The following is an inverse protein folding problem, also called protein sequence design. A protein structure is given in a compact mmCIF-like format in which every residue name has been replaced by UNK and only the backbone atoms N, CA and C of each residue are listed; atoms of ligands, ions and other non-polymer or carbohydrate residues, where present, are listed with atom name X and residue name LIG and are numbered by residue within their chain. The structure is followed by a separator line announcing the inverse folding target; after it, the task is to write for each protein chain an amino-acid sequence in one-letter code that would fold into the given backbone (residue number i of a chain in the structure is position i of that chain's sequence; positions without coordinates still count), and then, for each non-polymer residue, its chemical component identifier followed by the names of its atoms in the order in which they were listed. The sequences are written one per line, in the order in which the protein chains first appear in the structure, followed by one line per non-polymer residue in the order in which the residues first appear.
data_IF_953392025894
#
_entry.id   IF_953392025894
#
_cell.length_a   1.000
_cell.length_b   1.000
_cell.length_c   1.000
_cell.angle_alpha   90.00
_cell.angle_beta   90.00
_cell.angle_gamma   90.00
#
_symmetry.space_group_name_H-M   'P 1'
#
loop_
_entity.id
_entity.type
_entity.pdbx_description
1 polymer ?
#
# COMPACT_ATOMS: atom_id res chain seq x y z
N UNK A 1 10.06 -20.74 11.38
CA UNK A 1 9.71 -19.69 12.35
C UNK A 1 9.01 -18.46 11.16
N UNK A 2 7.94 -18.38 10.52
CA UNK A 2 7.84 -17.39 9.42
C UNK A 2 7.24 -15.89 10.05
N UNK A 3 8.04 -14.79 10.35
CA UNK A 3 8.00 -14.28 10.95
C UNK A 3 6.35 -13.59 10.68
N UNK A 4 5.83 -13.22 11.66
CA UNK A 4 3.99 -12.39 11.47
C UNK A 4 4.66 -11.05 10.31
N UNK A 5 5.26 -10.52 10.55
CA UNK A 5 5.99 -9.88 8.96
C UNK A 5 5.77 -10.05 8.53
N UNK A 6 6.45 -10.94 7.53
CA UNK A 6 6.80 -11.91 6.59
C UNK A 6 5.81 -12.44 5.51
N UNK A 7 4.27 -12.48 6.88
CA UNK A 7 3.47 -13.04 6.16
C UNK A 7 2.41 -11.70 6.14
N UNK A 8 2.65 -10.79 6.63
CA UNK A 8 1.77 -9.76 6.11
C UNK A 8 1.88 -9.36 5.04
N UNK A 9 3.55 -9.05 4.61
CA UNK A 9 4.53 -8.58 3.62
C UNK A 9 3.90 -9.73 2.21
N UNK A 10 3.47 -11.00 2.45
CA UNK A 10 3.13 -12.20 1.60
C UNK A 10 1.85 -11.62 0.95
N UNK A 11 0.93 -11.42 1.93
CA UNK A 11 -0.23 -11.27 1.92
C UNK A 11 -0.50 -9.58 0.94
N UNK A 12 0.48 -8.57 1.20
CA UNK A 12 0.18 -7.23 0.36
C UNK A 12 0.70 -7.54 -1.05
N UNK A 13 1.85 -8.44 -0.92
CA UNK A 13 2.20 -8.89 -2.54
C UNK A 13 1.13 -9.30 -3.07
N UNK A 14 0.47 -10.11 -2.91
CA UNK A 14 -0.19 -10.80 -3.71
C UNK A 14 -1.62 -10.36 -3.32
N UNK A 15 -2.51 -9.29 -2.98
CA UNK A 15 -3.44 -8.23 -3.29
C UNK A 15 -2.77 -7.29 -4.10
N UNK A 16 -1.44 -6.93 -4.49
CA UNK A 16 -0.61 -6.00 -5.55
C UNK A 16 -0.81 -6.84 -6.61
N UNK A 17 -0.27 -7.91 -6.69
CA UNK A 17 -0.08 -8.77 -7.90
C UNK A 17 -1.81 -9.14 -8.72
N UNK A 18 -2.91 -9.24 -7.51
CA UNK A 18 -4.10 -9.07 -8.10
C UNK A 18 -5.40 -7.59 -8.68
N UNK A 19 -4.37 -6.97 -7.80
CA UNK A 19 -4.86 -5.65 -8.39
C UNK A 19 -4.93 -5.09 -9.85
N UNK A 20 -4.15 -5.34 -10.69
CA UNK A 20 -4.86 -4.91 -12.49
C UNK A 20 -5.58 -6.17 -12.98
N UNK A 21 -5.84 -7.34 -12.15
CA UNK A 21 -7.46 -8.20 -12.45
C UNK A 21 -8.33 -7.53 -11.99
N UNK A 22 -8.32 -6.92 -10.69
CA UNK A 22 -9.20 -6.78 -9.67
C UNK A 22 -10.35 -4.86 -10.43
N UNK A 23 -8.79 -4.22 -10.86
CA UNK A 23 -9.09 -3.04 -11.41
C UNK A 23 -10.46 -3.19 -12.79
N UNK A 24 -9.79 -4.37 -13.53
CA UNK A 24 -10.16 -4.52 -14.80
C UNK A 24 -11.69 -5.09 -14.89
N UNK A 25 -12.32 -5.38 -13.20
CA UNK A 25 -13.54 -5.74 -13.30
C UNK A 25 -14.19 -5.14 -12.40
N UNK A 26 -15.23 -4.35 -12.79
CA UNK A 26 -16.46 -3.21 -12.18
C UNK A 26 -16.63 -3.43 -11.09
N UNK A 27 -17.31 -4.68 -10.60
CA UNK A 27 -17.93 -5.50 -9.65
C UNK A 27 -17.44 -5.62 -8.33
N UNK A 28 -15.47 -5.30 -8.59
CA UNK A 28 -14.81 -5.53 -7.50
C UNK A 28 -14.10 -4.02 -8.04
N UNK A 29 -14.50 -3.42 -8.12
CA UNK A 29 -14.09 -1.62 -7.77
C UNK A 29 -14.53 -1.48 -6.30
N UNK A 30 -15.21 -1.68 -5.48
CA UNK A 30 -15.38 -1.64 -4.20
C UNK A 30 -14.01 -2.46 -3.24
N UNK A 31 -13.34 -3.10 -3.74
CA UNK A 31 -12.27 -3.85 -3.06
C UNK A 31 -10.96 -3.40 -3.40
N UNK A 32 -11.34 -3.09 -4.62
CA UNK A 32 -9.97 -2.19 -5.08
C UNK A 32 -10.00 -0.84 -4.40
N UNK A 33 -10.89 -0.02 -4.03
CA UNK A 33 -11.00 1.41 -3.26
C UNK A 33 -10.59 0.95 -1.54
N UNK A 34 -10.98 -0.51 -1.03
CA UNK A 34 -10.84 -0.36 0.42
C UNK A 34 -9.22 -1.12 -0.17
N UNK A 35 -8.63 -1.34 -0.93
CA UNK A 35 -6.97 -1.70 -1.05
C UNK A 35 -6.35 -0.03 -0.94
N UNK A 36 -6.72 0.60 -1.65
CA UNK A 36 -6.12 2.18 -1.76
C UNK A 36 -6.27 2.49 -0.35
N UNK A 37 -6.99 2.53 0.30
CA UNK A 37 -8.04 2.78 1.80
C UNK A 37 -6.44 2.17 2.23
N UNK A 38 -6.50 0.72 2.85
CA UNK A 38 -5.41 0.41 3.36
C UNK A 38 -4.00 0.63 3.04
N UNK A 39 -3.40 0.97 1.44
CA UNK A 39 -2.50 1.73 1.41
C UNK A 39 -2.25 2.96 1.83
N UNK A 40 -3.16 3.83 2.01
CA UNK A 40 -2.90 4.95 2.86
C UNK A 40 -2.88 5.45 4.14
N UNK A 41 -3.31 3.72 4.79
CA UNK A 41 -3.77 3.70 6.17
C UNK A 41 -2.22 2.78 6.86
N UNK A 42 -1.37 2.34 5.68
CA UNK A 42 -0.14 1.81 6.26
C UNK A 42 0.89 2.44 5.98
N UNK A 43 0.44 3.81 5.14
CA UNK A 43 1.13 5.08 4.39
C UNK A 43 1.62 6.23 5.97
N UNK A 44 0.15 6.42 6.41
CA UNK A 44 0.41 6.70 7.86
C UNK A 44 1.41 6.99 8.95
N UNK A 45 0.73 5.15 8.64
CA UNK A 45 1.31 4.00 10.20
C UNK A 45 2.97 4.64 9.97
N UNK A 46 3.69 4.33 9.03
CA UNK A 46 5.10 4.08 8.47
C UNK A 46 5.33 5.79 8.67
N UNK A 47 4.56 7.16 8.14
CA UNK A 47 5.18 8.23 8.45
C UNK A 47 5.00 8.59 10.36
N UNK A 48 3.82 8.07 10.63
CA UNK A 48 4.02 8.33 12.27
C UNK A 48 5.07 7.86 13.00
N UNK A 49 5.59 6.93 12.61
CA UNK A 49 6.73 6.01 13.33
C UNK A 49 8.22 6.50 12.64
N UNK A 50 7.53 7.02 11.93
CA UNK A 50 9.26 7.86 10.90
C UNK A 50 9.55 9.55 11.28
N UNK A 51 9.78 9.47 13.04
CA UNK A 51 9.66 10.96 13.32
C UNK A 51 11.23 11.57 13.57
N UNK A 52 12.01 10.69 13.27
CA UNK A 52 13.83 10.90 13.58
C UNK A 52 14.38 11.34 12.15
N UNK A 53 13.96 12.49 11.45
CA UNK A 53 14.38 13.09 10.23
C UNK A 53 15.91 12.68 9.65
N UNK A 54 16.61 12.59 11.09
CA UNK A 54 18.15 12.48 10.66
C UNK A 54 18.59 11.20 10.59
N UNK A 55 18.06 10.23 10.00
CA UNK A 55 18.54 8.57 10.35
C UNK A 55 17.80 8.42 8.98
N UNK A 56 19.11 7.33 8.32
CA UNK A 56 18.66 6.50 7.18
C UNK A 56 17.24 5.62 6.60
N UNK A 57 17.08 4.99 8.36
CA UNK A 57 16.13 4.44 8.19
C UNK A 57 14.58 5.23 8.38
N UNK A 58 14.57 6.64 8.64
CA UNK A 58 14.00 7.51 8.26
C UNK A 58 13.47 8.27 6.47
N UNK A 59 15.00 8.09 6.23
CA UNK A 59 15.32 8.57 4.89
C UNK A 59 14.38 7.30 4.20
N UNK A 60 14.80 5.98 4.13
CA UNK A 60 14.44 4.93 3.81
C UNK A 60 12.74 4.62 4.34
N UNK A 61 11.64 5.15 5.29
CA UNK A 61 10.40 5.13 5.55
C UNK A 61 10.02 6.06 4.89
N UNK A 62 10.59 7.60 4.43
CA UNK A 62 9.84 7.82 3.54
C UNK A 62 9.45 7.49 1.88
N UNK A 63 10.38 6.56 1.57
CA UNK A 63 10.49 6.27 0.06
C UNK A 63 9.35 5.14 0.43
N UNK A 64 8.91 4.44 1.36
CA UNK A 64 8.49 3.42 1.69
C UNK A 64 6.56 4.00 1.94
N UNK A 65 6.65 5.26 2.52
CA UNK A 65 5.57 5.89 2.59
C UNK A 65 4.91 6.94 1.00
N UNK A 66 5.92 7.23 0.40
CA UNK A 66 5.89 7.95 -0.86
C UNK A 66 5.56 6.50 -1.69
N UNK A 67 6.12 5.25 -2.24
CA UNK A 67 5.54 4.43 -2.65
C UNK A 67 4.08 3.49 -2.16
N UNK A 68 3.59 3.48 -1.06
CA UNK A 68 2.40 2.89 -0.58
C UNK A 68 1.17 4.12 -0.86
N UNK A 69 1.39 5.84 -0.98
CA UNK A 69 0.83 6.75 -1.49
C UNK A 69 0.70 6.92 -3.21
N UNK A 70 1.61 6.75 -3.68
CA UNK A 70 1.41 6.33 -5.13
C UNK A 70 0.53 5.05 -5.40
N UNK A 71 1.17 3.84 -4.92
CA UNK A 71 0.11 2.84 -5.11
C UNK A 71 -1.62 2.86 -5.22
N UNK A 72 -2.01 3.65 -3.98
CA UNK A 72 -3.38 4.00 -3.61
C UNK A 72 -3.89 5.26 -4.57
N UNK A 73 -2.95 5.85 -4.86
CA UNK A 73 -3.45 6.84 -6.40
C UNK A 73 -3.44 6.02 -7.59
N UNK A 74 -2.44 5.60 -7.73
CA UNK A 74 -2.90 3.93 -8.82
C UNK A 74 -4.13 3.22 -9.17
N UNK A 75 -4.88 2.71 -7.95
CA UNK A 75 -5.50 1.88 -7.46
C UNK A 75 -7.13 3.03 -7.81
N UNK A 76 -7.05 4.03 -6.97
CA UNK A 76 -8.22 5.15 -7.47
C UNK A 76 -8.16 5.38 -8.79
N UNK A 77 -7.09 5.94 -9.21
CA UNK A 77 -7.53 6.60 -10.93
C UNK A 77 -7.53 5.23 -11.80
N UNK A 78 -7.37 4.05 -11.39
CA UNK A 78 -7.72 3.00 -12.30
C UNK A 78 -9.26 3.17 -11.97
N UNK A 79 -9.89 2.70 -11.13
CA UNK A 79 -11.75 2.78 -10.78
C UNK A 79 -12.42 4.26 -11.30
N UNK A 80 -11.79 4.87 -11.42
CA UNK A 80 -12.45 6.73 -12.07
C UNK A 80 -12.47 6.87 -13.52
N UNK A 81 -11.63 5.62 -14.32
CA UNK A 81 -11.59 5.96 -15.53
C UNK A 81 -12.85 4.95 -16.66
#
# INVERSE_FOLDING_TARGET
MTNMYEAMTDKLIDVLDDLPQAVAQTHRHGEVREVASALDAIANTVASHSTDAASTEAQAGRVVVDGFRAAAQLCRGAIEQ
#
